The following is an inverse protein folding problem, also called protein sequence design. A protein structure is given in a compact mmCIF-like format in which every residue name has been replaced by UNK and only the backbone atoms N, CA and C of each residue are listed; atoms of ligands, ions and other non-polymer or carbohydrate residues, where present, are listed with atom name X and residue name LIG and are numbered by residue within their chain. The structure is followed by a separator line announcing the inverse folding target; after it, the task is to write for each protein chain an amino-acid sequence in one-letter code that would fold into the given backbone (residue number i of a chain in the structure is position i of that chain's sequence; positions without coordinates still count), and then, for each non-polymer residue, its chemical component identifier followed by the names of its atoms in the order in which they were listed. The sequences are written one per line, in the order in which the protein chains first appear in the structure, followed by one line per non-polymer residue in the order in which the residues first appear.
data_IF_182663647392
#
_entry.id   IF_182663647392
#
_cell.length_a   1.000
_cell.length_b   1.000
_cell.length_c   1.000
_cell.angle_alpha   90.00
_cell.angle_beta   90.00
_cell.angle_gamma   90.00
#
_symmetry.space_group_name_H-M   'P 1'
#
loop_
_entity.id
_entity.type
_entity.pdbx_description
1 polymer ?
#
# COMPACT_ATOMS: atom_id res chain seq x y z
N UNK A 1 -7.11 8.55 -2.45
CA UNK A 1 -7.82 9.34 -3.74
C UNK A 1 -9.51 8.97 -2.89
N UNK A 2 -10.53 9.71 -3.20
CA UNK A 2 -11.84 8.92 -2.67
C UNK A 2 -12.36 8.33 -3.92
N UNK A 3 -13.51 7.42 -3.78
CA UNK A 3 -14.57 7.08 -4.70
C UNK A 3 -13.42 5.75 -4.74
N UNK A 4 -12.14 5.26 -4.61
CA UNK A 4 -11.70 3.66 -4.78
C UNK A 4 -12.69 2.81 -3.89
N UNK A 5 -12.97 3.15 -2.87
CA UNK A 5 -13.84 1.89 -1.80
C UNK A 5 -15.02 1.57 -2.44
N UNK A 6 -15.88 2.77 -3.32
CA UNK A 6 -17.21 2.40 -3.90
C UNK A 6 -16.91 1.57 -5.29
N UNK A 7 -16.11 2.04 -5.92
CA UNK A 7 -15.53 1.53 -7.00
C UNK A 7 -14.94 -0.16 -6.66
N UNK A 8 -14.58 -0.45 -5.89
CA UNK A 8 -14.23 -1.80 -5.80
C UNK A 8 -15.79 -2.34 -4.85
N UNK A 9 -16.61 -1.86 -4.29
CA UNK A 9 -17.62 -2.49 -3.82
C UNK A 9 -18.58 -2.62 -5.16
N UNK A 10 -18.79 -2.27 -6.18
CA UNK A 10 -19.53 -1.78 -7.28
C UNK A 10 -19.28 -3.07 -8.28
N UNK A 11 -17.76 -3.50 -8.17
CA UNK A 11 -17.13 -4.67 -9.21
C UNK A 11 -16.99 -5.22 -8.32
N UNK A 12 -16.65 -5.63 -6.94
CA UNK A 12 -16.85 -7.20 -6.56
C UNK A 12 -18.05 -7.96 -6.27
N UNK A 13 -17.48 -9.14 -6.55
CA UNK A 13 -18.55 -10.35 -6.51
C UNK A 13 -19.47 -10.65 -5.15
N UNK A 14 -20.50 -11.00 -4.85
CA UNK A 14 -21.10 -11.39 -3.79
C UNK A 14 -20.11 -12.64 -3.03
N UNK A 15 -20.17 -12.39 -1.52
CA UNK A 15 -19.42 -12.96 -0.54
C UNK A 15 -18.08 -12.18 -0.64
N UNK A 16 -16.87 -11.30 -1.27
CA UNK A 16 -16.05 -11.42 -1.26
C UNK A 16 -15.78 -10.60 -0.32
N UNK A 17 -14.20 -10.99 0.22
CA UNK A 17 -13.62 -10.45 1.72
C UNK A 17 -12.63 -9.28 0.96
N UNK A 18 -12.86 -7.92 1.25
CA UNK A 18 -12.21 -6.65 0.72
C UNK A 18 -11.23 -6.55 1.87
N UNK A 19 -10.10 -5.88 2.19
CA UNK A 19 -9.16 -5.70 3.13
C UNK A 19 -8.21 -4.21 2.47
N UNK A 20 -8.40 -3.20 3.28
CA UNK A 20 -8.57 -1.92 3.21
C UNK A 20 -7.05 -1.29 3.85
N UNK A 21 -5.97 -1.60 3.05
CA UNK A 21 -4.61 -1.45 3.64
C UNK A 21 -4.48 0.03 3.30
N UNK A 22 -4.56 0.45 2.02
CA UNK A 22 -4.29 2.27 1.87
C UNK A 22 -4.95 3.25 2.69
N UNK A 23 -4.29 4.02 2.87
CA UNK A 23 -4.72 5.15 3.75
C UNK A 23 -5.12 6.25 2.62
N UNK A 24 -6.46 6.72 2.84
CA UNK A 24 -6.67 7.78 2.00
C UNK A 24 -6.92 9.08 3.53
N UNK A 25 -6.20 9.78 2.94
CA UNK A 25 -6.67 11.25 4.17
C UNK A 25 -8.28 12.13 4.30
N UNK A 26 -8.51 12.07 3.22
CA UNK A 26 -9.71 12.63 2.44
C UNK A 26 -10.94 11.82 3.39
N UNK A 27 -11.98 12.20 3.39
CA UNK A 27 -13.56 12.08 3.66
C UNK A 27 -14.01 11.06 2.20
N UNK A 28 -14.53 10.07 2.46
CA UNK A 28 -14.54 9.29 1.28
C UNK A 28 -16.06 9.14 2.01
N UNK A 29 -16.86 8.12 0.52
CA UNK A 29 -18.09 8.04 0.32
C UNK A 29 -18.45 6.65 -0.24
N UNK A 30 -19.43 5.76 -0.34
CA UNK A 30 -20.09 4.44 -0.61
C UNK A 30 -21.25 4.54 -0.51
N UNK A 31 -21.71 3.50 -0.94
CA UNK A 31 -23.03 3.04 -0.89
C UNK A 31 -23.15 1.89 -0.04
N UNK A 32 -23.45 1.60 1.26
CA UNK A 32 -23.99 0.40 1.95
C UNK A 32 -24.75 -0.73 1.01
N UNK A 33 -25.65 -0.25 0.75
CA UNK A 33 -26.51 -0.99 -0.04
C UNK A 33 -26.09 -1.59 -0.79
N UNK A 34 -25.02 -1.40 -1.64
CA UNK A 34 -24.50 -2.49 -2.75
C UNK A 34 -23.39 -3.15 -1.69
N UNK A 35 -22.92 -3.11 -0.78
CA UNK A 35 -22.29 -3.88 0.27
C UNK A 35 -23.03 -5.15 0.94
N UNK A 36 -24.53 -4.61 1.10
CA UNK A 36 -25.43 -4.94 1.85
C UNK A 36 -25.76 -6.30 0.85
N UNK A 37 -26.27 -5.83 -0.28
CA UNK A 37 -26.88 -6.86 -1.21
C UNK A 37 -25.80 -8.09 -1.61
N UNK A 38 -24.79 -7.51 -1.64
CA UNK A 38 -23.78 -8.25 -2.28
C UNK A 38 -23.28 -9.12 -0.56
N UNK A 39 -23.59 -8.82 0.45
CA UNK A 39 -22.59 -9.61 1.54
C UNK A 39 -21.63 -9.42 1.97
N UNK A 40 -20.67 -8.19 1.31
CA UNK A 40 -19.27 -8.21 1.46
C UNK A 40 -19.03 -7.76 2.85
N UNK A 41 -17.47 -8.57 3.26
CA UNK A 41 -16.84 -8.36 4.34
C UNK A 41 -15.97 -6.85 4.11
N UNK A 42 -15.94 -6.10 4.64
CA UNK A 42 -14.79 -4.81 4.89
C UNK A 42 -13.84 -4.85 5.83
N UNK A 43 -13.05 -5.03 5.74
CA UNK A 43 -11.96 -4.90 7.31
C UNK A 43 -10.77 -3.38 6.99
N UNK A 44 -10.59 -2.81 7.97
CA UNK A 44 -9.74 -1.71 7.65
C UNK A 44 -8.57 -2.24 8.34
N UNK A 45 -7.19 -2.20 7.97
CA UNK A 45 -6.32 -2.30 8.69
C UNK A 45 -5.07 -1.16 8.53
N UNK A 46 -4.09 -1.44 9.59
CA UNK A 46 -3.09 -0.32 9.99
C UNK A 46 -1.75 -0.83 10.40
N UNK A 47 -1.30 -1.00 9.26
CA UNK A 47 0.38 -0.71 9.78
C UNK A 47 0.88 -2.53 9.87
N UNK A 48 1.41 -2.55 11.11
CA UNK A 48 2.12 -3.63 11.21
C UNK A 48 2.70 -3.95 12.57
N UNK A 49 2.98 -5.28 13.58
CA UNK A 49 3.07 -5.53 14.73
C UNK A 49 4.75 -5.45 14.63
N UNK A 50 5.79 -5.29 15.32
CA UNK A 50 6.91 -5.98 15.45
C UNK A 50 7.47 -7.09 15.02
N UNK A 51 6.55 -8.01 15.18
CA UNK A 51 6.69 -9.41 14.83
C UNK A 51 6.60 -9.57 13.38
N UNK A 52 5.67 -8.95 13.12
CA UNK A 52 5.40 -9.11 11.31
C UNK A 52 6.82 -8.49 10.30
N UNK A 53 6.93 -6.66 11.22
CA UNK A 53 8.32 -6.53 10.80
C UNK A 53 9.32 -7.28 10.61
N UNK A 54 9.76 -8.14 12.16
CA UNK A 54 10.60 -8.91 11.97
C UNK A 54 10.74 -10.17 11.62
N UNK A 55 9.43 -10.74 10.53
CA UNK A 55 9.18 -12.39 10.16
C UNK A 55 9.21 -11.51 8.86
N UNK A 56 9.61 -10.15 8.36
CA UNK A 56 9.54 -10.14 6.73
C UNK A 56 10.65 -9.65 6.43
N UNK A 57 11.40 -8.89 7.69
CA UNK A 57 12.95 -9.02 7.17
C UNK A 57 13.72 -10.35 7.10
N UNK A 58 13.22 -11.15 7.97
CA UNK A 58 13.79 -12.30 7.92
C UNK A 58 12.99 -13.01 6.50
N UNK A 59 12.11 -13.17 6.26
CA UNK A 59 11.91 -13.68 4.71
C UNK A 59 12.31 -13.32 3.53
N UNK A 60 12.77 -11.79 3.63
CA UNK A 60 13.47 -11.28 2.91
C UNK A 60 14.88 -11.51 2.87
N UNK A 61 15.66 -11.62 3.82
CA UNK A 61 17.03 -12.47 4.40
C UNK A 61 17.51 -13.47 3.58
N UNK A 62 16.24 -14.67 3.39
CA UNK A 62 16.15 -16.06 3.71
C UNK A 62 15.60 -15.94 1.99
N UNK A 63 15.44 -15.45 1.39
CA UNK A 63 15.06 -15.52 -0.28
C UNK A 63 13.60 -15.83 -0.48
N UNK A 64 12.72 -15.66 0.83
CA UNK A 64 11.26 -15.90 -0.01
C UNK A 64 10.42 -14.90 -0.25
N UNK A 65 10.79 -13.80 -0.78
CA UNK A 65 10.82 -12.60 -1.10
C UNK A 65 11.00 -11.87 -1.82
N UNK A 66 10.60 -11.81 -3.02
CA UNK A 66 11.93 -11.01 -4.00
C UNK A 66 11.41 -9.81 -4.35
N UNK A 67 12.14 -9.16 -3.48
CA UNK A 67 11.44 -7.47 -3.03
C UNK A 67 12.28 -6.22 -3.70
N UNK A 68 13.36 -6.84 -4.39
CA UNK A 68 14.20 -6.43 -5.35
C UNK A 68 13.66 -5.20 -6.66
N UNK A 69 12.60 -5.65 -7.48
CA UNK A 69 11.51 -4.96 -8.14
C UNK A 69 11.39 -4.11 -7.76
N UNK A 70 10.92 -3.62 -6.50
CA UNK A 70 10.21 -3.12 -5.99
C UNK A 70 10.94 -1.97 -5.66
N UNK A 71 12.04 -1.98 -5.03
CA UNK A 71 12.98 -0.74 -5.35
C UNK A 71 13.66 -0.18 -6.64
N UNK A 72 12.85 1.20 -6.36
CA UNK A 72 13.21 1.84 -7.99
C UNK A 72 13.88 3.21 -8.10
N UNK A 73 14.68 3.31 -7.45
CA UNK A 73 15.80 4.39 -6.79
C UNK A 73 16.32 4.10 -5.66
N UNK A 74 17.76 4.83 -5.14
CA UNK A 74 18.58 4.88 -4.52
C UNK A 74 19.39 5.84 -4.61
N UNK A 75 19.17 7.20 -3.59
CA UNK A 75 20.28 8.47 -3.24
C UNK A 75 20.49 8.42 -2.18
N UNK A 76 21.03 9.75 -2.31
CA UNK A 76 22.18 10.13 -0.89
C UNK A 76 21.25 11.04 0.19
N UNK A 77 21.27 11.16 1.21
CA UNK A 77 20.86 12.37 1.79
C UNK A 77 21.01 13.71 1.48
N UNK A 78 21.64 14.30 0.36
CA UNK A 78 21.35 15.70 -0.01
C UNK A 78 20.16 15.20 -0.81
N UNK A 79 19.79 14.42 -1.19
CA UNK A 79 18.87 14.58 -2.69
C UNK A 79 17.40 14.06 -2.18
N UNK A 80 17.41 13.38 -0.46
CA UNK A 80 15.94 13.35 0.10
C UNK A 80 14.67 14.36 -0.46
N UNK A 81 14.85 15.35 -0.75
CA UNK A 81 13.63 16.65 -0.93
C UNK A 81 13.13 15.85 -2.23
N UNK A 82 14.41 16.16 -2.91
CA UNK A 82 14.03 15.61 -4.35
C UNK A 82 13.25 14.39 -4.92
N UNK A 83 13.85 13.23 -3.97
CA UNK A 83 13.20 11.98 -3.62
C UNK A 83 11.86 11.82 -3.05
N UNK A 84 11.34 12.93 -2.73
CA UNK A 84 10.11 12.90 -1.58
C UNK A 84 9.08 13.24 -2.84
N UNK A 85 9.63 14.47 -3.82
CA UNK A 85 8.92 14.53 -4.88
C UNK A 85 8.41 13.77 -6.41
N UNK A 86 9.81 12.85 -6.48
CA UNK A 86 9.26 11.70 -7.91
C UNK A 86 8.28 10.97 -6.70
N UNK A 87 8.16 9.99 -5.47
CA UNK A 87 7.49 9.91 -5.34
C UNK A 87 6.11 10.35 -5.45
N UNK A 88 5.58 11.36 -5.62
CA UNK A 88 4.60 11.55 -6.08
C UNK A 88 3.92 11.30 -7.45
N UNK A 89 4.68 11.11 -8.34
CA UNK A 89 4.46 10.19 -9.46
C UNK A 89 4.37 8.19 -8.92
N UNK A 90 3.25 7.70 -8.87
CA UNK A 90 2.93 6.86 -8.47
C UNK A 90 3.32 5.60 -10.01
N UNK A 91 3.60 6.35 -11.11
CA UNK A 91 3.69 5.85 -12.31
C UNK A 91 5.30 5.36 -12.48
N UNK A 92 5.87 6.47 -11.85
CA UNK A 92 7.37 6.30 -11.96
C UNK A 92 8.28 5.67 -10.60
N UNK A 93 7.65 5.83 -9.94
CA UNK A 93 8.61 5.09 -8.48
C UNK A 93 7.23 4.33 -7.80
N UNK A 94 7.94 3.32 -7.02
CA UNK A 94 7.39 2.51 -5.84
C UNK A 94 8.38 2.51 -4.69
N UNK A 95 9.66 2.65 -4.48
CA UNK A 95 10.14 2.71 -3.49
C UNK A 95 11.87 2.90 -3.59
N UNK A 96 12.14 4.28 -3.04
CA UNK A 96 13.20 4.87 -3.18
C UNK A 96 14.13 4.90 -1.48
N UNK A 97 15.22 4.30 -1.89
CA UNK A 97 16.17 4.05 -0.65
C UNK A 97 17.17 4.71 -0.57
N UNK A 98 17.41 5.39 0.62
CA UNK A 98 18.22 6.62 0.83
C UNK A 98 19.46 5.65 1.80
N UNK A 99 20.56 6.24 1.25
CA UNK A 99 21.86 5.26 1.34
C UNK A 99 22.35 6.55 2.19
N UNK A 100 23.06 7.12 3.81
CA UNK A 100 23.26 7.76 4.36
C UNK A 100 24.93 7.75 3.74
N UNK A 101 25.75 7.18 3.40
CA UNK A 101 26.94 7.14 3.04
C UNK A 101 27.48 7.28 1.69
N UNK A 102 26.11 7.75 0.86
CA UNK A 102 26.54 7.91 -0.69
C UNK A 102 26.54 9.25 -0.65
#
# INVERSE_FOLDING_TARGET
MPGVIDQIIHGAVKDTRIVVVGVCMEQDSFRPLTGIGKELNIQFVLGYTAKEFADTLRAISEGELAVEQLITGQVGLSEVGEAFKDLGDPEAHAKIIVEPWR
#
